data_IF_834420369218
#
_entry.id   IF_834420369218
#
_cell.length_a   1.000
_cell.length_b   1.000
_cell.length_c   1.000
_cell.angle_alpha   90.00
_cell.angle_beta   90.00
_cell.angle_gamma   90.00
#
_symmetry.space_group_name_H-M   'P 1'
#
loop_
_entity.id
_entity.type
_entity.pdbx_description
1 polymer ?
#
# COMPACT_ATOMS: atom_id res chain seq x y z
N UNK A 1 6.89 4.52 12.48
CA UNK A 1 5.87 2.82 13.43
C UNK A 1 4.63 3.08 12.92
N UNK A 2 4.30 1.82 11.45
CA UNK A 2 3.05 1.62 10.99
C UNK A 2 1.70 0.91 11.94
N UNK A 3 1.08 1.79 12.67
CA UNK A 3 -0.35 1.53 13.53
C UNK A 3 -1.70 1.13 12.67
N UNK A 4 -2.56 0.00 13.15
CA UNK A 4 -3.56 0.55 12.59
C UNK A 4 -5.00 1.45 13.67
N UNK A 5 -5.39 2.18 12.63
CA UNK A 5 -6.34 3.39 13.40
C UNK A 5 -7.59 2.80 12.91
N UNK A 6 -8.26 1.99 12.38
CA UNK A 6 -9.64 1.65 11.68
C UNK A 6 -9.26 0.28 11.60
N UNK A 7 -10.58 -0.12 11.93
CA UNK A 7 -10.83 -1.85 11.59
C UNK A 7 -12.24 -2.04 10.74
N UNK A 8 -12.78 -1.90 9.71
CA UNK A 8 -14.16 -2.27 9.44
C UNK A 8 -14.21 -4.18 8.62
N UNK A 9 -15.17 -4.36 9.72
CA UNK A 9 -15.27 -5.67 9.49
C UNK A 9 -16.52 -6.04 8.05
N UNK A 10 -15.65 -6.51 7.13
CA UNK A 10 -16.39 -7.03 5.82
C UNK A 10 -16.88 -8.47 6.30
N UNK A 11 -16.62 -9.19 7.28
CA UNK A 11 -17.10 -10.42 7.39
C UNK A 11 -16.21 -11.08 8.74
N UNK A 12 -16.98 -10.73 9.94
CA UNK A 12 -16.72 -10.41 10.84
C UNK A 12 -16.44 -12.03 11.81
N UNK A 13 -17.32 -13.20 11.21
CA UNK A 13 -16.84 -14.12 11.37
C UNK A 13 -16.37 -15.22 10.58
N UNK A 14 -15.38 -14.78 9.80
CA UNK A 14 -14.86 -15.22 8.91
C UNK A 14 -13.71 -14.61 9.09
N UNK A 15 -13.39 -13.93 10.24
CA UNK A 15 -12.20 -12.67 10.30
C UNK A 15 -11.74 -11.79 9.05
N UNK A 16 -12.66 -11.41 8.11
CA UNK A 16 -12.39 -10.49 6.92
C UNK A 16 -12.39 -9.27 7.53
N UNK A 17 -11.50 -7.97 7.01
CA UNK A 17 -11.32 -6.97 7.56
C UNK A 17 -11.00 -5.92 6.18
N UNK A 18 -10.96 -4.69 6.31
CA UNK A 18 -10.48 -3.56 6.04
C UNK A 18 -9.82 -2.72 6.71
N UNK A 19 -8.87 -2.48 6.58
CA UNK A 19 -8.10 -2.11 7.78
C UNK A 19 -7.03 -1.21 7.23
N UNK A 20 -7.19 0.09 8.03
CA UNK A 20 -6.44 1.35 7.89
C UNK A 20 -5.36 1.44 8.30
N UNK A 21 -4.10 1.62 8.06
CA UNK A 21 -2.71 2.04 8.60
C UNK A 21 -2.67 2.90 8.46
N UNK A 22 -1.70 3.25 9.44
CA UNK A 22 -1.03 4.88 9.41
C UNK A 22 0.31 4.87 9.91
N UNK A 23 1.42 5.84 9.06
CA UNK A 23 2.75 5.83 9.46
C UNK A 23 2.59 7.69 10.61
N UNK A 24 1.55 7.81 10.73
CA UNK A 24 1.61 9.08 11.39
C UNK A 24 1.19 10.46 10.34
N UNK A 25 1.59 10.03 9.19
CA UNK A 25 1.71 11.10 8.19
C UNK A 25 0.41 10.95 6.84
N UNK A 26 0.71 9.34 6.39
CA UNK A 26 0.01 8.77 5.36
C UNK A 26 -0.95 7.76 6.22
N UNK A 27 -1.74 7.33 5.14
CA UNK A 27 -2.79 6.21 5.94
C UNK A 27 -2.97 5.32 4.29
N UNK A 28 -2.51 4.09 4.61
CA UNK A 28 -3.12 3.26 3.75
C UNK A 28 -4.29 2.09 4.12
N UNK A 29 -5.55 1.73 2.96
CA UNK A 29 -6.44 0.85 3.98
C UNK A 29 -5.80 -0.12 2.84
N UNK A 30 -6.25 -1.77 3.93
CA UNK A 30 -5.86 -2.91 3.46
C UNK A 30 -7.02 -3.89 3.69
N UNK A 31 -6.86 -4.79 2.86
CA UNK A 31 -7.71 -5.83 3.01
C UNK A 31 -6.94 -6.81 3.95
N UNK A 32 -7.38 -7.87 4.43
CA UNK A 32 -6.91 -8.71 5.65
C UNK A 32 -7.90 -9.66 5.64
N UNK A 33 -7.23 -10.78 5.78
CA UNK A 33 -7.68 -12.58 6.00
C UNK A 33 -6.83 -13.36 6.17
N UNK A 34 -7.28 -14.55 7.27
CA UNK A 34 -8.17 -13.89 8.32
C UNK A 34 -7.02 -12.62 9.50
N UNK A 35 -7.59 -11.92 10.09
CA UNK A 35 -7.34 -10.75 10.76
C UNK A 35 -7.88 -10.56 12.53
N UNK A 36 -6.37 -10.58 13.53
CA UNK A 36 -7.13 -10.86 14.55
C UNK A 36 -6.36 -9.66 15.51
N UNK A 37 -5.99 -8.65 15.02
CA UNK A 37 -5.42 -7.47 15.40
C UNK A 37 -6.33 -6.08 16.37
N UNK A 38 -5.75 -5.51 16.63
CA UNK A 38 -6.59 -4.60 17.53
C UNK A 38 -6.47 -3.01 16.87
N UNK A 39 -7.16 -1.97 16.88
CA UNK A 39 -6.44 -0.35 16.66
C UNK A 39 -5.98 -0.63 17.35
N UNK A 40 -4.92 0.73 17.35
CA UNK A 40 -3.89 0.80 18.35
C UNK A 40 -3.24 0.07 17.91
N UNK A 41 -2.76 -1.52 18.11
CA UNK A 41 -1.24 -2.20 17.62
C UNK A 41 -0.94 -1.65 16.09
N UNK A 42 0.98 -2.04 16.38
CA UNK A 42 1.74 -2.14 15.45
C UNK A 42 1.71 -3.11 14.69
N UNK A 43 1.66 -3.22 13.37
CA UNK A 43 2.04 -4.31 12.40
C UNK A 43 3.58 -3.87 11.72
N UNK A 44 4.08 -5.27 11.52
CA UNK A 44 5.26 -5.37 10.70
C UNK A 44 5.33 -6.13 9.66
N UNK A 45 4.06 -6.66 9.14
CA UNK A 45 3.47 -7.42 8.18
C UNK A 45 3.98 -6.76 6.58
N UNK A 46 4.51 -7.86 5.57
CA UNK A 46 4.85 -7.02 4.44
C UNK A 46 3.23 -7.14 3.41
N UNK A 47 3.24 -5.75 3.06
CA UNK A 47 1.69 -5.40 2.41
C UNK A 47 2.14 -5.54 0.59
N UNK A 48 1.13 -6.48 0.37
CA UNK A 48 1.54 -6.66 -0.78
C UNK A 48 0.06 -6.56 -1.56
N UNK A 49 0.95 -5.99 -2.95
CA UNK A 49 -0.21 -5.22 -3.66
C UNK A 49 -1.21 -6.50 -4.97
N UNK A 50 -1.82 -6.50 -4.79
CA UNK A 50 -3.07 -7.14 -5.75
C UNK A 50 -3.51 -6.23 -6.74
N UNK A 51 -2.91 -6.61 -8.18
CA UNK A 51 -3.53 -5.48 -9.43
C UNK A 51 -3.23 -4.54 -9.01
N UNK A 52 -2.74 -3.49 -10.58
CA UNK A 52 -2.54 -2.27 -10.38
C UNK A 52 -2.21 -2.14 -11.94
N UNK A 53 -2.25 -0.66 -11.98
CA UNK A 53 -2.62 0.05 -13.73
C UNK A 53 -1.65 1.70 -13.67
N UNK A 54 -1.26 2.10 -14.90
CA UNK A 54 -0.81 3.06 -14.96
C UNK A 54 0.43 3.50 -14.28
N UNK A 55 1.28 2.78 -14.44
CA UNK A 55 2.53 3.01 -13.67
C UNK A 55 3.26 4.77 -14.41
N UNK A 56 3.23 5.63 -14.13
CA UNK A 56 4.03 6.53 -14.68
C UNK A 56 5.64 7.11 -13.74
N UNK A 57 6.15 7.77 -14.50
CA UNK A 57 7.22 8.88 -14.06
C UNK A 57 6.47 10.01 -13.01
N UNK A 58 6.73 10.13 -11.81
CA UNK A 58 6.04 11.26 -10.92
C UNK A 58 7.68 11.98 -10.86
N UNK A 59 7.24 13.43 -11.16
CA UNK A 59 8.13 14.34 -11.08
C UNK A 59 8.20 15.39 -9.76
N UNK A 60 7.19 14.49 -8.86
CA UNK A 60 6.85 15.35 -7.98
C UNK A 60 7.79 14.24 -6.60
N UNK A 61 8.82 14.76 -5.85
CA UNK A 61 9.43 14.05 -5.37
C UNK A 61 8.59 13.72 -3.79
N UNK A 62 7.57 13.32 -3.69
CA UNK A 62 6.69 13.47 -2.98
C UNK A 62 6.28 12.16 -2.30
N UNK A 63 5.68 11.72 -0.72
CA UNK A 63 5.06 10.71 -1.09
C UNK A 63 3.66 10.74 -0.93
N UNK A 64 2.64 10.17 -1.62
CA UNK A 64 1.30 10.33 -1.43
C UNK A 64 0.08 9.16 -1.54
N UNK A 65 -0.72 8.91 -0.83
CA UNK A 65 -1.55 7.82 -0.64
C UNK A 65 -3.36 8.93 -0.71
N UNK A 66 -4.08 7.79 -1.87
CA UNK A 66 -5.35 8.29 -1.71
C UNK A 66 -6.35 7.82 -2.15
N UNK A 67 -7.13 7.05 -1.19
CA UNK A 67 -8.25 6.41 -0.92
C UNK A 67 -8.86 6.81 -2.03
N UNK A 68 -9.84 5.94 -2.66
CA UNK A 68 -10.51 6.20 -3.90
C UNK A 68 -11.99 5.18 -3.69
N UNK A 69 -11.63 4.46 -2.41
CA UNK A 69 -13.04 3.65 -2.28
C UNK A 69 -12.96 2.02 -2.52
N UNK A 70 -13.43 1.20 -2.38
CA UNK A 70 -13.90 -0.19 -2.87
C UNK A 70 -11.74 -0.82 -2.80
N UNK A 71 -11.31 -0.57 -1.67
CA UNK A 71 -9.99 -0.67 -1.52
C UNK A 71 -8.63 -0.02 -2.55
N UNK A 72 -9.31 0.36 -3.36
CA UNK A 72 -8.68 1.19 -4.53
C UNK A 72 -8.10 2.54 -3.70
N UNK A 73 -6.71 2.24 -4.08
CA UNK A 73 -5.79 3.40 -3.89
C UNK A 73 -5.22 4.32 -4.95
N UNK A 74 -5.14 5.13 -5.07
CA UNK A 74 -3.63 6.28 -6.07
C UNK A 74 -2.54 6.37 -5.26
N UNK A 75 -1.46 5.89 -5.62
CA UNK A 75 -0.15 5.87 -4.57
C UNK A 75 0.86 6.87 -5.90
N UNK A 76 1.74 8.06 -4.79
CA UNK A 76 2.76 8.21 -5.17
C UNK A 76 4.12 7.84 -4.46
N UNK A 77 4.90 7.03 -4.73
CA UNK A 77 5.98 6.20 -4.16
C UNK A 77 7.65 6.16 -4.67
N UNK A 78 8.13 5.20 -4.09
CA UNK A 78 9.83 5.80 -4.52
C UNK A 78 10.20 4.38 -4.89
N UNK A 79 10.56 3.99 -6.02
CA UNK A 79 10.91 2.54 -6.86
C UNK A 79 12.18 2.22 -5.74
N UNK A 80 12.37 1.87 -5.01
CA UNK A 80 13.03 0.82 -3.47
C UNK A 80 14.12 -0.31 -4.52
N UNK A 81 13.25 -1.31 -5.33
CA UNK A 81 14.03 -2.97 -5.84
C UNK A 81 13.29 -3.31 -7.12
N UNK A 82 13.52 -2.38 -7.91
CA UNK A 82 12.63 -2.87 -8.87
C UNK A 82 12.83 -4.38 -9.84
N UNK A 83 13.87 -5.15 -9.30
CA UNK A 83 13.54 -6.52 -9.91
C UNK A 83 13.20 -6.92 -8.92
N UNK A 84 12.45 -6.79 -7.60
CA UNK A 84 11.85 -6.99 -6.74
C UNK A 84 10.56 -6.47 -6.72
N UNK A 85 9.95 -5.56 -7.70
CA UNK A 85 8.62 -4.92 -7.39
C UNK A 85 8.37 -4.53 -6.39
N UNK A 86 9.49 -3.85 -5.60
CA UNK A 86 9.38 -3.18 -4.27
C UNK A 86 9.40 -1.48 -4.66
N UNK A 87 8.17 -0.89 -3.88
CA UNK A 87 7.76 0.72 -4.06
C UNK A 87 7.56 0.95 -2.37
N UNK A 88 8.01 2.26 -2.45
CA UNK A 88 8.39 3.04 -0.79
C UNK A 88 7.12 4.13 -1.01
N UNK A 89 6.43 4.26 0.33
CA UNK A 89 5.39 5.25 0.10
C UNK A 89 5.55 5.50 1.67
N UNK A 90 6.02 6.90 2.06
CA UNK A 90 5.90 7.23 3.68
C UNK A 90 6.73 6.02 4.49
N UNK A 91 6.30 5.56 5.36
CA UNK A 91 7.14 4.39 6.60
C UNK A 91 6.56 2.94 5.12
N UNK A 92 5.74 3.19 4.30
CA UNK A 92 5.59 1.85 4.15
C UNK A 92 6.11 1.03 3.28
N UNK A 93 6.52 -0.23 2.93
CA UNK A 93 7.11 -1.16 1.95
C UNK A 93 6.26 -1.85 1.56
N UNK A 94 6.15 -1.39 -0.22
CA UNK A 94 4.96 -2.44 -0.88
C UNK A 94 5.65 -3.24 -2.02
N UNK A 95 5.27 -4.53 -1.86
CA UNK A 95 5.67 -5.50 -2.59
C UNK A 95 4.61 -5.59 -3.50
N UNK A 96 4.76 -5.82 -5.17
CA UNK A 96 3.71 -6.87 -5.86
C UNK A 96 3.64 -6.29 -7.19
N UNK A 97 4.67 -5.12 -7.16
CA UNK A 97 4.95 -4.12 -8.51
C UNK A 97 5.89 -4.35 -9.67
N UNK A 98 5.68 -5.85 -10.65
CA UNK A 98 6.45 -6.25 -11.51
C UNK A 98 6.90 -6.08 -12.69
N UNK A 99 5.92 -5.45 -12.68
CA UNK A 99 5.89 -4.58 -14.41
C UNK A 99 5.93 -3.38 -14.00
N UNK A 100 7.41 -2.76 -13.94
CA UNK A 100 7.94 -1.48 -13.76
C UNK A 100 8.11 -0.99 -15.05
N UNK A 101 7.71 0.28 -16.05
CA UNK A 101 8.32 0.62 -17.50
C UNK A 101 10.17 0.51 -17.31
N UNK A 102 10.46 0.82 -18.53
CA UNK A 102 11.78 -0.38 -19.07
C UNK A 102 12.91 0.95 -18.11
N UNK A 103 12.35 2.38 -18.96
CA UNK A 103 13.21 3.53 -18.77
C UNK A 103 13.00 4.19 -17.42
N UNK A 104 12.43 3.39 -16.50
CA UNK A 104 12.35 3.62 -14.83
C UNK A 104 13.40 3.24 -14.24
N UNK A 105 14.20 3.60 -13.22
CA UNK A 105 15.17 2.55 -12.32
C UNK A 105 14.97 2.89 -10.56
N UNK A 106 15.61 2.02 -10.01
CA UNK A 106 15.60 2.37 -8.91
C UNK A 106 16.15 3.73 -8.85
N UNK A 107 15.02 4.38 -7.46
CA UNK A 107 15.45 5.81 -6.67
C UNK A 107 14.34 6.88 -7.39
N UNK A 108 13.65 6.52 -8.68
CA UNK A 108 12.78 6.82 -9.46
C UNK A 108 11.24 7.14 -8.51
N UNK A 109 10.42 8.30 -8.45
CA UNK A 109 9.73 8.17 -7.81
C UNK A 109 8.62 7.98 -9.04
N UNK A 110 7.34 7.26 -8.67
CA UNK A 110 6.32 6.53 -9.47
C UNK A 110 4.88 7.08 -9.19
N UNK A 111 4.11 7.00 -10.00
CA UNK A 111 2.40 7.02 -9.30
C UNK A 111 1.91 6.07 -10.18
N UNK A 112 0.85 5.20 -9.14
CA UNK A 112 -0.02 4.12 -10.16
C UNK A 112 -1.23 4.20 -9.36
N UNK A 113 -2.41 3.36 -9.68
CA UNK A 113 -3.55 2.90 -9.16
C UNK A 113 -2.97 1.31 -9.11
N UNK A 114 -3.26 1.47 -7.41
CA UNK A 114 -3.51 0.18 -7.18
C UNK A 114 -5.15 -0.65 -6.63
N UNK A 115 -5.49 -1.37 -7.42
CA UNK A 115 -6.49 -2.09 -6.70
C UNK A 115 -7.11 -2.77 -5.47
N UNK A 116 -5.98 -3.29 -5.08
CA UNK A 116 -6.14 -3.46 -3.49
C UNK A 116 -4.88 -3.80 -2.57
N UNK A 117 -4.67 -3.57 -1.20
CA UNK A 117 -3.49 -3.54 -0.66
C UNK A 117 -3.63 -4.76 0.24
N UNK A 118 -2.76 -6.05 0.32
CA UNK A 118 -2.93 -7.12 1.14
C UNK A 118 -2.05 -6.94 2.43
N UNK A 119 -2.59 -7.61 3.36
CA UNK A 119 -1.38 -7.59 4.81
C UNK A 119 -2.06 -8.78 5.39
#
# INVERSE_FOLDING_TARGET
>A
MIKIINIEWIDKDNEEAEVTLSDGEHQLVCFAHPFNLKEGESIKNSIFILGYEEIFKSYENKYQIKYLGNLKQYINGKVIDRKRGLVQVGEFMLGGVYVIPGDLVDGDYIEFLVYRCDI
#
